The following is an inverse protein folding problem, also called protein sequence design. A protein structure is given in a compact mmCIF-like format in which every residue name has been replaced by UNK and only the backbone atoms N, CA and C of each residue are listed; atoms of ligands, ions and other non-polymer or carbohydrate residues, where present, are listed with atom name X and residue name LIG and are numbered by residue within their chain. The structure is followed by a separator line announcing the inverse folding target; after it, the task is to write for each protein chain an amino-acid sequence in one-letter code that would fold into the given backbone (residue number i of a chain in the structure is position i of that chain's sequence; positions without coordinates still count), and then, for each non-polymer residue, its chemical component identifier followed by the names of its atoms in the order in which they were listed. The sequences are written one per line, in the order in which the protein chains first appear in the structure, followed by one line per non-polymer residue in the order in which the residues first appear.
data_IF_697749835912
#
_entry.id   IF_697749835912
#
_cell.length_a   1.000
_cell.length_b   1.000
_cell.length_c   1.000
_cell.angle_alpha   90.00
_cell.angle_beta   90.00
_cell.angle_gamma   90.00
#
_symmetry.space_group_name_H-M   'P 1'
#
loop_
_entity.id
_entity.type
_entity.pdbx_description
1 polymer ?
#
# COMPACT_ATOMS: atom_id res chain seq x y z
N UNK A 1 -27.55 23.42 -17.59
CA UNK A 1 -27.86 22.09 -17.06
C UNK A 1 -26.89 21.08 -17.60
N UNK A 2 -25.60 21.10 -18.47
CA UNK A 2 -24.54 20.52 -18.08
C UNK A 2 -23.84 19.79 -17.28
N UNK A 3 -23.20 20.87 -16.19
CA UNK A 3 -22.68 20.70 -14.93
C UNK A 3 -23.02 19.45 -14.03
N UNK A 4 -24.53 19.33 -13.73
CA UNK A 4 -25.36 17.93 -12.82
C UNK A 4 -24.77 16.70 -13.74
N UNK A 5 -25.42 16.44 -15.07
CA UNK A 5 -25.04 15.73 -16.01
C UNK A 5 -23.41 15.39 -15.74
N UNK A 6 -22.34 15.84 -16.14
CA UNK A 6 -21.06 15.93 -15.57
C UNK A 6 -20.21 15.42 -14.87
N UNK A 7 -21.23 16.04 -13.69
CA UNK A 7 -20.49 15.51 -12.23
C UNK A 7 -20.87 14.46 -12.01
N UNK A 8 -22.25 13.30 -12.23
CA UNK A 8 -22.51 12.55 -11.96
C UNK A 8 -21.58 11.46 -12.90
N UNK A 9 -21.57 11.76 -14.16
CA UNK A 9 -20.51 10.90 -14.97
C UNK A 9 -18.80 10.77 -14.38
N UNK A 10 -18.51 11.78 -13.79
CA UNK A 10 -16.79 11.77 -13.50
C UNK A 10 -16.88 11.01 -12.26
N UNK A 11 -18.12 11.16 -11.45
CA UNK A 11 -18.00 10.13 -9.74
C UNK A 11 -18.39 8.74 -10.88
N UNK A 12 -19.16 8.16 -11.90
CA UNK A 12 -19.75 6.95 -11.59
C UNK A 12 -18.27 6.72 -12.59
N UNK A 13 -17.30 7.54 -13.34
CA UNK A 13 -16.17 6.61 -14.09
C UNK A 13 -14.87 6.77 -12.96
N UNK A 14 -15.06 7.80 -12.17
CA UNK A 14 -14.17 7.41 -11.05
C UNK A 14 -14.58 6.06 -9.50
N UNK A 15 -15.52 5.72 -9.59
CA UNK A 15 -15.98 4.36 -8.91
C UNK A 15 -15.64 3.48 -9.87
N UNK A 16 -15.68 3.40 -11.36
CA UNK A 16 -14.97 2.21 -11.96
C UNK A 16 -13.77 1.90 -11.91
N UNK A 17 -13.00 3.17 -12.14
CA UNK A 17 -11.42 2.91 -12.11
C UNK A 17 -11.50 2.19 -10.03
N UNK A 18 -11.83 2.93 -9.40
CA UNK A 18 -11.99 2.57 -7.91
C UNK A 18 -12.00 1.25 -7.81
N UNK A 19 -12.89 0.78 -8.42
CA UNK A 19 -13.71 -1.12 -8.57
C UNK A 19 -12.58 -1.73 -9.14
N UNK A 20 -12.08 -1.45 -10.23
CA UNK A 20 -10.95 -2.17 -10.98
C UNK A 20 -9.70 -2.36 -10.36
N UNK A 21 -9.10 -0.99 -9.69
CA UNK A 21 -8.09 -1.15 -8.46
C UNK A 21 -7.94 -2.05 -7.79
N UNK A 22 -8.99 -1.66 -6.83
CA UNK A 22 -9.62 -3.02 -5.99
C UNK A 22 -9.83 -4.33 -6.40
N UNK A 23 -10.05 -4.99 -7.31
CA UNK A 23 -9.85 -6.09 -8.13
C UNK A 23 -8.87 -6.43 -8.46
N UNK A 24 -7.90 -5.44 -8.66
CA UNK A 24 -6.73 -5.79 -9.29
C UNK A 24 -5.29 -5.93 -7.80
N UNK A 25 -5.71 -5.40 -7.47
CA UNK A 25 -5.05 -5.46 -5.97
C UNK A 25 -5.46 -6.97 -5.40
N UNK A 26 -6.91 -6.84 -4.78
CA UNK A 26 -7.29 -8.41 -4.41
C UNK A 26 -6.68 -9.32 -5.65
N UNK A 27 -6.42 -9.23 -6.58
CA UNK A 27 -5.88 -10.46 -7.84
C UNK A 27 -4.37 -10.86 -7.69
N UNK A 28 -3.55 -9.63 -7.07
CA UNK A 28 -2.21 -9.39 -6.88
C UNK A 28 -1.63 -8.56 -8.53
N UNK A 29 -2.20 -8.31 -8.87
CA UNK A 29 -2.28 -7.62 -10.38
C UNK A 29 -1.80 -6.18 -10.49
N UNK A 30 -0.54 -5.83 -9.14
CA UNK A 30 0.05 -4.29 -9.23
C UNK A 30 0.33 -3.75 -10.18
N UNK A 31 0.69 -4.30 -11.23
CA UNK A 31 1.19 -3.73 -12.39
C UNK A 31 0.03 -3.02 -13.34
N UNK A 32 -1.12 -3.39 -13.46
CA UNK A 32 -2.58 -3.06 -13.48
C UNK A 32 -2.91 -1.35 -12.87
N UNK A 33 -2.57 -1.89 -11.35
CA UNK A 33 -2.54 -0.76 -10.44
C UNK A 33 -2.21 0.53 -10.71
N UNK A 34 -0.51 0.06 -11.13
CA UNK A 34 0.44 1.24 -11.90
C UNK A 34 -0.28 2.08 -12.91
N UNK A 35 -1.18 0.89 -14.14
CA UNK A 35 -1.51 1.34 -14.97
C UNK A 35 -2.58 2.59 -15.20
N UNK A 36 -3.14 2.31 -14.04
CA UNK A 36 -4.53 3.48 -13.32
C UNK A 36 -4.13 4.05 -13.38
N UNK A 37 -3.20 4.77 -12.93
CA UNK A 37 -2.52 6.08 -11.92
C UNK A 37 -2.93 6.92 -12.91
N UNK A 38 -2.38 7.30 -14.06
CA UNK A 38 -2.63 8.43 -15.12
C UNK A 38 -4.08 9.17 -14.83
N UNK A 39 -4.76 7.55 -14.97
CA UNK A 39 -6.63 7.68 -15.32
C UNK A 39 -6.94 8.58 -14.22
N UNK A 40 -6.56 7.87 -13.29
CA UNK A 40 -7.46 8.28 -12.14
C UNK A 40 -6.63 9.98 -11.59
N UNK A 41 -5.49 10.14 -11.65
CA UNK A 41 -4.69 11.86 -11.75
C UNK A 41 -5.49 12.48 -12.68
N UNK A 42 -6.07 12.31 -14.24
CA UNK A 42 -6.40 12.88 -15.01
C UNK A 42 -8.03 13.32 -14.50
N UNK A 43 -8.42 12.29 -14.60
CA UNK A 43 -9.88 12.55 -13.55
C UNK A 43 -10.12 13.34 -12.49
N UNK A 44 -9.12 13.44 -11.37
CA UNK A 44 -9.02 13.78 -10.07
C UNK A 44 -9.54 15.34 -11.12
N UNK A 45 -8.32 15.59 -11.38
CA UNK A 45 -8.10 17.05 -11.84
C UNK A 45 -9.44 17.40 -13.02
N UNK A 46 -10.27 16.52 -13.51
CA UNK A 46 -11.06 17.40 -14.07
C UNK A 46 -12.74 17.29 -12.65
N UNK A 47 -12.87 16.66 -11.87
CA UNK A 47 -13.50 16.07 -10.89
C UNK A 47 -13.25 17.94 -9.68
N UNK A 48 -12.21 18.36 -9.59
CA UNK A 48 -11.57 19.54 -8.98
C UNK A 48 -12.39 21.05 -9.47
N UNK A 49 -12.49 21.00 -10.82
CA UNK A 49 -12.59 22.11 -11.83
C UNK A 49 -14.04 22.21 -11.76
N UNK A 50 -14.82 20.73 -11.82
CA UNK A 50 -16.57 20.08 -11.77
C UNK A 50 -16.70 20.88 -10.47
N UNK A 51 -16.21 20.45 -9.69
CA UNK A 51 -16.80 20.63 -7.99
C UNK A 51 -16.16 21.92 -7.11
N UNK A 52 -15.68 22.98 -7.94
CA UNK A 52 -14.86 24.35 -7.83
C UNK A 52 -16.15 24.89 -7.26
N UNK A 53 -17.23 24.81 -7.89
CA UNK A 53 -18.49 25.51 -6.56
C UNK A 53 -19.31 24.49 -6.47
N UNK A 54 -19.31 24.14 -5.43
CA UNK A 54 -20.32 22.69 -5.10
C UNK A 54 -21.94 23.29 -5.05
N UNK A 55 -22.41 24.24 -4.34
CA UNK A 55 -23.34 24.90 -3.92
C UNK A 55 -24.59 23.95 -5.06
N UNK A 56 -24.63 24.87 -6.15
CA UNK A 56 -25.11 24.75 -7.79
C UNK A 56 -25.65 23.18 -7.77
N UNK A 57 -24.50 22.28 -7.47
CA UNK A 57 -24.73 20.90 -7.66
C UNK A 57 -25.23 20.01 -6.61
N UNK A 58 -25.17 20.56 -5.43
CA UNK A 58 -25.40 20.22 -4.29
C UNK A 58 -26.84 20.20 -3.32
N UNK A 59 -27.00 21.70 -3.56
CA UNK A 59 -28.25 21.65 -2.88
C UNK A 59 -29.28 22.81 -4.08
N UNK A 60 -28.99 23.10 -5.20
CA UNK A 60 -29.99 23.83 -5.48
C UNK A 60 -30.33 23.05 -6.86
N UNK A 61 -30.19 21.60 -6.89
CA UNK A 61 -30.62 20.38 -8.33
C UNK A 61 -31.42 19.91 -7.92
N UNK A 62 -32.22 19.20 -8.70
CA UNK A 62 -33.36 18.22 -8.16
C UNK A 62 -32.65 16.85 -7.96
N UNK A 63 -31.66 16.75 -8.74
CA UNK A 63 -30.74 15.40 -8.82
C UNK A 63 -29.75 15.50 -7.40
N UNK A 64 -29.79 16.61 -6.67
CA UNK A 64 -28.47 16.47 -5.73
C UNK A 64 -28.50 15.25 -4.49
N UNK A 65 -29.88 15.12 -3.78
CA UNK A 65 -29.71 13.41 -3.28
C UNK A 65 -29.03 12.78 -4.29
N UNK A 66 -29.30 12.49 -4.94
CA UNK A 66 -28.65 11.30 -5.84
C UNK A 66 -26.98 11.27 -6.22
N UNK A 67 -26.65 12.69 -6.28
CA UNK A 67 -25.23 12.91 -6.36
C UNK A 67 -24.67 12.53 -5.00
N UNK A 68 -25.54 12.83 -3.73
CA UNK A 68 -25.09 12.52 -2.57
C UNK A 68 -24.71 11.38 -2.25
N UNK A 69 -25.27 10.60 -2.91
CA UNK A 69 -25.31 9.04 -2.24
C UNK A 69 -24.42 8.51 -2.94
N UNK A 70 -23.95 8.91 -4.16
CA UNK A 70 -22.76 8.62 -4.96
C UNK A 70 -21.63 9.06 -4.71
N UNK A 71 -21.81 10.05 -4.18
CA UNK A 71 -20.10 10.41 -3.21
C UNK A 71 -19.80 9.73 -1.85
N UNK A 72 -20.95 8.79 -1.55
CA UNK A 72 -20.83 8.60 0.17
C UNK A 72 -20.36 7.37 -0.63
N UNK A 73 -20.77 6.30 -1.72
CA UNK A 73 -20.27 4.99 -2.09
C UNK A 73 -18.98 5.37 -2.79
N UNK A 74 -18.64 5.99 -3.06
CA UNK A 74 -17.69 7.07 -3.83
C UNK A 74 -16.33 6.60 -2.59
N UNK A 75 -16.59 7.57 -0.93
CA UNK A 75 -16.13 7.66 -0.25
C UNK A 75 -15.80 6.13 0.63
N UNK A 76 -16.50 5.13 0.04
CA UNK A 76 -16.66 4.02 0.63
C UNK A 76 -15.77 3.01 0.15
N UNK A 77 -15.65 3.12 -1.16
CA UNK A 77 -14.85 2.97 -2.36
C UNK A 77 -13.17 3.18 -1.82
N UNK A 78 -12.82 4.32 -1.44
CA UNK A 78 -11.67 4.97 -1.40
C UNK A 78 -11.06 4.44 0.13
N UNK A 79 -11.82 4.33 0.89
CA UNK A 79 -11.75 3.66 2.26
C UNK A 79 -11.29 2.59 2.31
N UNK A 80 -11.33 1.67 1.14
CA UNK A 80 -11.61 0.07 1.08
C UNK A 80 -9.82 -0.36 0.19
N UNK A 81 -9.98 1.09 -0.46
CA UNK A 81 -8.82 0.77 -1.28
C UNK A 81 -7.60 1.04 -0.71
N UNK A 82 -7.62 2.35 -0.08
CA UNK A 82 -6.76 2.47 1.18
C UNK A 82 -6.12 1.56 2.41
N UNK A 83 -7.27 0.89 2.73
CA UNK A 83 -7.17 -0.30 4.01
C UNK A 83 -6.39 -1.65 3.18
N UNK A 84 -6.96 -1.80 1.65
CA UNK A 84 -6.08 -2.81 0.81
C UNK A 84 -4.44 -2.47 0.64
N UNK A 85 -3.93 -1.00 0.35
CA UNK A 85 -2.72 -0.54 -0.32
C UNK A 85 -2.20 -0.31 1.53
N UNK A 86 -2.63 -0.45 2.57
CA UNK A 86 -2.33 -0.46 3.86
C UNK A 86 -1.75 -2.14 3.81
N UNK A 87 -2.28 -2.97 4.05
CA UNK A 87 -2.24 -4.12 4.49
C UNK A 87 -0.77 -4.81 3.66
N UNK A 88 -1.13 -4.24 2.24
CA UNK A 88 -0.29 -4.90 1.22
C UNK A 88 1.19 -4.23 1.57
N UNK A 89 1.54 -2.80 1.99
CA UNK A 89 2.43 -2.42 2.71
C UNK A 89 2.80 -2.75 3.87
N UNK A 90 2.15 -3.30 4.93
CA UNK A 90 2.61 -4.11 5.80
C UNK A 90 2.48 -5.55 5.73
N UNK A 91 2.38 -6.10 4.60
CA UNK A 91 2.78 -7.64 4.34
C UNK A 91 4.31 -7.76 3.32
N UNK A 92 4.67 -6.88 2.70
CA UNK A 92 5.44 -6.41 2.14
C UNK A 92 7.22 -6.01 2.91
N UNK A 93 6.69 -5.26 4.07
CA UNK A 93 7.61 -4.89 5.42
C UNK A 93 7.69 -6.19 6.18
N UNK A 94 7.09 -6.78 6.78
CA UNK A 94 7.26 -8.43 6.93
C UNK A 94 8.26 -9.37 6.06
N UNK A 95 8.09 -8.87 4.55
CA UNK A 95 9.00 -9.90 4.29
C UNK A 95 10.15 -9.28 4.04
N UNK A 96 10.76 -7.64 3.77
CA UNK A 96 11.66 -7.40 3.99
C UNK A 96 12.51 -7.86 5.36
N UNK A 97 11.75 -7.75 6.29
CA UNK A 97 12.12 -8.16 8.27
C UNK A 97 12.35 -9.72 7.73
N UNK A 98 11.93 -10.37 7.26
CA UNK A 98 11.86 -11.86 7.45
C UNK A 98 13.24 -12.27 6.51
N UNK A 99 13.26 -11.11 5.01
CA UNK A 99 14.59 -11.04 4.01
C UNK A 99 15.91 -11.06 4.88
N UNK A 100 15.92 -9.52 5.87
CA UNK A 100 16.90 -9.40 6.79
C UNK A 100 17.25 -10.54 7.88
N UNK A 101 16.64 -10.76 8.44
CA UNK A 101 16.29 -12.02 9.63
C UNK A 101 17.48 -13.33 9.19
N UNK A 102 16.86 -13.99 7.86
CA UNK A 102 17.76 -14.93 6.68
C UNK A 102 18.68 -14.50 6.67
N UNK A 103 19.34 -13.34 6.21
CA UNK A 103 20.40 -12.49 5.77
C UNK A 103 21.31 -12.87 6.74
N UNK A 104 21.01 -12.23 8.14
CA UNK A 104 21.70 -11.92 9.33
C UNK A 104 22.07 -13.41 9.79
N UNK A 105 21.45 -14.78 9.58
CA UNK A 105 21.36 -15.89 10.05
C UNK A 105 22.36 -16.39 9.33
N UNK A 106 22.13 -16.53 7.51
CA UNK A 106 23.03 -17.05 7.36
C UNK A 106 24.21 -16.22 6.71
N UNK A 107 24.24 -15.37 7.22
CA UNK A 107 25.45 -14.01 6.85
C UNK A 107 26.56 -15.13 8.12
N UNK A 108 27.84 -14.60 7.22
CA UNK A 108 29.05 -16.08 8.08
C UNK A 108 29.67 -15.10 9.14
N UNK A 109 28.85 -14.68 10.12
CA UNK A 109 29.01 -14.30 11.18
C UNK A 109 29.17 -15.01 12.55
N UNK A 110 28.47 -16.45 12.18
CA UNK A 110 28.87 -17.38 13.78
C UNK A 110 29.59 -18.27 13.45
N UNK A 111 30.61 -18.22 12.01
CA UNK A 111 31.22 -19.17 12.37
C UNK A 111 33.10 -18.94 11.24
N UNK A 112 32.92 -18.03 10.73
CA UNK A 112 33.94 -17.76 9.31
C UNK A 112 34.13 -15.88 10.09
N UNK A 113 35.33 -15.70 10.05
CA UNK A 113 35.98 -14.61 10.35
C UNK A 113 35.45 -13.83 8.31
N UNK A 114 35.88 -12.64 8.30
CA UNK A 114 36.01 -11.46 7.49
C UNK A 114 36.51 -12.42 5.91
N UNK A 115 37.43 -12.96 6.57
CA UNK A 115 38.69 -13.82 5.79
C UNK A 115 38.09 -15.43 4.89
N UNK A 116 36.88 -16.04 5.41
CA UNK A 116 36.77 -17.28 5.23
C UNK A 116 37.25 -18.02 5.83
N UNK A 117 38.04 -17.72 6.97
CA UNK A 117 38.59 -18.79 8.14
C UNK A 117 37.80 -19.04 9.32
N UNK A 118 37.27 -20.25 9.53
CA UNK A 118 36.81 -20.97 10.52
C UNK A 118 37.05 -19.95 11.86
N UNK A 119 36.71 -19.85 12.52
CA UNK A 119 36.71 -18.83 13.99
C UNK A 119 37.33 -19.86 14.90
N UNK A 120 38.13 -19.98 15.53
CA UNK A 120 38.54 -20.47 16.78
C UNK A 120 37.96 -20.69 17.68
N UNK A 121 36.67 -21.64 18.04
CA UNK A 121 35.96 -21.80 19.45
C UNK A 121 36.65 -21.79 20.61
N UNK A 122 37.17 -21.03 21.32
CA UNK A 122 38.10 -20.84 22.69
C UNK A 122 37.20 -20.78 23.41
N UNK A 123 36.91 -22.13 23.77
CA UNK A 123 36.77 -22.54 25.03
C UNK A 123 37.87 -22.89 25.74
N UNK A 124 37.94 -21.92 26.94
CA UNK A 124 38.92 -21.41 28.29
C UNK A 124 38.57 -22.59 28.66
N UNK A 125 39.82 -23.54 28.07
CA UNK A 125 40.14 -24.55 29.29
C UNK A 125 40.72 -24.10 30.50
N UNK A 126 40.05 -23.63 31.86
CA UNK A 126 40.94 -23.21 32.76
C UNK A 126 41.26 -25.06 33.41
N UNK A 127 42.44 -25.12 33.18
CA UNK A 127 43.39 -26.19 33.47
C UNK A 127 43.87 -25.18 35.41
N UNK A 128 43.10 -25.94 36.13
CA UNK A 128 44.19 -25.88 37.34
C UNK A 128 44.55 -27.25 37.62
N UNK A 129 45.76 -27.36 37.26
CA UNK A 129 47.05 -27.70 38.26
C UNK A 129 46.55 -27.66 39.63
N UNK A 130 46.48 -27.68 40.91
CA UNK A 130 47.01 -27.44 41.79
C UNK A 130 47.90 -29.03 42.40
N UNK A 131 48.98 -28.46 42.79
CA UNK A 131 50.31 -29.53 43.20
C UNK A 131 50.43 -29.75 44.67
N UNK A 132 50.43 -30.56 45.55
CA UNK A 132 50.79 -30.71 46.59
C UNK A 132 50.94 -32.26 47.59
N UNK A 133 52.57 -32.46 47.85
CA UNK A 133 52.79 -33.45 48.15
C UNK A 133 51.92 -34.87 49.33
#
# INVERSE_FOLDING_TARGET
MTGMAQAMNLVDRLSRILRDEIAAITSGKLAQVAELYPQKSALLAEMEKVFATPAPLLEDHPQSPQLREKLSDLRELIARDFALLEKMTEATGAIIEELDRIRDRHSLSGVYGPDGEKRPTTVSSSQHFDQSL
#
